data_IF_705607934749
#
_entry.id   IF_705607934749
#
_cell.length_a   1.000
_cell.length_b   1.000
_cell.length_c   1.000
_cell.angle_alpha   90.00
_cell.angle_beta   90.00
_cell.angle_gamma   90.00
#
_symmetry.space_group_name_H-M   'P 1'
#
loop_
_entity.id
_entity.type
_entity.pdbx_description
1 polymer ?
#
# COMPACT_ATOMS: atom_id res chain seq x y z
N UNK A 1 11.33 -23.88 -26.47
CA UNK A 1 10.93 -22.65 -27.47
C UNK A 1 12.17 -23.15 -28.45
N UNK A 2 12.69 -22.97 -28.16
CA UNK A 2 13.98 -22.69 -29.14
C UNK A 2 14.09 -24.20 -30.07
N UNK A 3 14.07 -25.19 -29.34
CA UNK A 3 14.94 -26.95 -29.93
C UNK A 3 13.08 -26.50 -30.70
N UNK A 4 11.93 -27.02 -30.32
CA UNK A 4 10.93 -26.68 -31.03
C UNK A 4 10.67 -25.77 -32.49
N UNK A 5 11.21 -24.39 -32.24
CA UNK A 5 11.71 -24.02 -33.58
C UNK A 5 12.31 -24.12 -34.49
N UNK A 6 13.27 -24.59 -33.88
CA UNK A 6 14.73 -25.48 -34.53
C UNK A 6 13.81 -26.66 -35.71
N UNK A 7 13.25 -27.57 -34.85
CA UNK A 7 12.32 -28.56 -35.66
C UNK A 7 11.41 -28.28 -36.91
N UNK A 8 10.55 -27.11 -36.41
CA UNK A 8 9.92 -26.84 -37.15
C UNK A 8 10.58 -26.04 -38.62
N UNK A 9 11.64 -25.60 -38.17
CA UNK A 9 11.89 -24.53 -39.72
C UNK A 9 12.99 -25.46 -40.28
N UNK A 10 13.49 -26.65 -39.84
CA UNK A 10 14.41 -28.03 -40.37
C UNK A 10 12.75 -28.60 -41.36
N UNK A 11 11.73 -28.86 -40.72
CA UNK A 11 10.91 -29.67 -41.37
C UNK A 11 10.12 -28.20 -42.48
N UNK A 12 10.37 -26.88 -42.46
CA UNK A 12 9.63 -25.99 -43.50
C UNK A 12 10.52 -26.30 -44.70
N UNK A 13 11.87 -26.23 -44.23
CA UNK A 13 13.10 -26.10 -45.39
C UNK A 13 12.97 -27.78 -46.12
N UNK A 14 12.62 -28.83 -45.42
CA UNK A 14 12.47 -30.30 -46.29
C UNK A 14 11.13 -30.32 -46.84
N UNK A 15 10.22 -29.80 -46.40
CA UNK A 15 8.98 -29.71 -47.42
C UNK A 15 9.73 -29.18 -48.17
N UNK A 16 9.74 -27.58 -48.59
CA UNK A 16 10.58 -26.82 -49.34
C UNK A 16 11.42 -27.27 -50.44
N UNK A 17 12.33 -28.12 -50.22
CA UNK A 17 12.95 -29.03 -51.09
C UNK A 17 12.29 -30.08 -51.73
N UNK A 18 11.03 -30.65 -51.27
CA UNK A 18 10.07 -31.60 -51.94
C UNK A 18 9.26 -31.00 -52.65
N UNK A 19 9.09 -29.80 -53.06
CA UNK A 19 8.50 -28.76 -53.74
C UNK A 19 7.10 -28.80 -53.22
N UNK A 20 6.77 -29.30 -51.78
CA UNK A 20 5.49 -29.20 -51.38
C UNK A 20 5.17 -28.24 -50.24
N UNK A 21 4.90 -27.06 -51.39
CA UNK A 21 4.54 -25.75 -50.85
C UNK A 21 3.56 -25.41 -49.63
N UNK A 22 2.50 -26.48 -49.48
CA UNK A 22 1.67 -26.23 -48.69
C UNK A 22 2.34 -26.66 -47.62
N UNK A 23 2.69 -27.67 -47.54
CA UNK A 23 3.28 -28.32 -46.16
C UNK A 23 4.38 -27.16 -45.06
N UNK A 24 5.23 -26.41 -45.98
CA UNK A 24 6.08 -25.61 -46.17
C UNK A 24 5.67 -24.51 -45.61
N UNK A 25 4.52 -23.68 -46.22
CA UNK A 25 3.34 -22.78 -45.86
C UNK A 25 3.19 -22.54 -44.32
N UNK A 26 2.43 -23.95 -43.94
CA UNK A 26 2.31 -24.39 -42.69
C UNK A 26 2.77 -24.39 -41.88
N UNK A 27 4.66 -24.67 -41.95
CA UNK A 27 5.89 -24.98 -40.98
C UNK A 27 6.35 -23.72 -40.62
N UNK A 28 5.97 -22.42 -41.46
CA UNK A 28 6.41 -20.84 -41.95
C UNK A 28 5.77 -20.23 -40.95
N UNK A 29 4.34 -21.04 -40.78
CA UNK A 29 3.41 -20.20 -39.66
C UNK A 29 3.57 -19.94 -38.95
N UNK A 30 3.84 -21.63 -38.27
CA UNK A 30 3.97 -21.72 -37.06
C UNK A 30 5.64 -21.17 -36.32
N UNK A 31 6.27 -21.63 -36.78
CA UNK A 31 7.40 -20.81 -36.85
C UNK A 31 7.51 -19.44 -36.29
N UNK A 32 6.44 -18.65 -37.70
CA UNK A 32 6.23 -17.03 -37.11
C UNK A 32 5.30 -16.80 -35.84
N UNK A 33 4.60 -17.70 -35.18
CA UNK A 33 3.60 -17.72 -33.99
C UNK A 33 4.61 -18.04 -32.81
N UNK A 34 5.77 -19.00 -32.93
CA UNK A 34 6.73 -19.14 -31.97
C UNK A 34 7.57 -17.84 -32.14
N UNK A 35 7.78 -17.45 -33.03
CA UNK A 35 8.81 -16.12 -32.77
C UNK A 35 8.02 -14.84 -32.11
N UNK A 36 6.35 -14.79 -32.21
CA UNK A 36 5.52 -14.18 -31.73
C UNK A 36 5.50 -14.24 -30.51
N UNK A 37 5.00 -15.89 -29.90
CA UNK A 37 5.07 -15.85 -28.49
C UNK A 37 6.39 -15.46 -27.59
N UNK A 38 7.28 -16.12 -28.28
CA UNK A 38 8.99 -15.95 -27.80
C UNK A 38 9.20 -14.05 -27.25
N UNK A 39 8.87 -13.53 -28.29
CA UNK A 39 9.07 -11.88 -28.50
C UNK A 39 8.18 -11.03 -27.14
N UNK A 40 6.84 -11.79 -27.32
CA UNK A 40 6.03 -11.16 -25.90
C UNK A 40 6.27 -11.77 -24.47
N UNK A 41 6.85 -12.83 -24.35
CA UNK A 41 7.72 -13.81 -23.46
C UNK A 41 8.77 -12.85 -22.69
N UNK A 42 9.56 -12.58 -23.49
CA UNK A 42 10.40 -11.78 -23.30
C UNK A 42 10.29 -10.60 -22.90
N UNK A 43 9.86 -9.81 -23.63
CA UNK A 43 8.77 -8.55 -23.27
C UNK A 43 8.63 -8.44 -21.79
N UNK A 44 7.62 -9.28 -21.29
CA UNK A 44 7.00 -9.83 -20.20
C UNK A 44 7.82 -9.41 -19.32
N UNK A 45 9.18 -10.79 -18.94
CA UNK A 45 10.20 -10.99 -18.21
C UNK A 45 10.78 -9.65 -18.02
N UNK A 46 11.32 -8.77 -18.67
CA UNK A 46 11.98 -7.43 -18.62
C UNK A 46 10.74 -6.47 -18.30
N UNK A 47 9.56 -6.70 -18.19
CA UNK A 47 8.37 -5.71 -17.50
C UNK A 47 8.19 -5.99 -16.28
N UNK A 48 8.61 -7.16 -15.95
CA UNK A 48 7.81 -7.65 -14.71
C UNK A 48 9.35 -7.67 -13.80
N UNK A 49 10.69 -7.36 -14.18
CA UNK A 49 11.74 -7.36 -13.96
C UNK A 49 12.29 -5.46 -13.32
N UNK A 50 11.49 -4.69 -14.24
CA UNK A 50 11.04 -3.03 -14.16
C UNK A 50 10.44 -3.12 -12.60
N UNK A 51 9.27 -3.68 -12.42
CA UNK A 51 8.23 -3.68 -11.86
C UNK A 51 9.02 -4.59 -10.02
N UNK A 52 9.66 -5.12 -10.44
CA UNK A 52 10.61 -6.26 -9.15
C UNK A 52 11.52 -4.66 -8.56
N UNK A 53 12.24 -4.24 -9.86
CA UNK A 53 13.21 -3.37 -9.41
C UNK A 53 12.96 -2.07 -8.46
N UNK A 54 11.68 -1.65 -8.81
CA UNK A 54 10.90 -0.42 -8.54
C UNK A 54 9.96 -0.91 -6.98
N UNK A 55 9.54 -2.05 -6.94
CA UNK A 55 9.00 -2.57 -5.35
C UNK A 55 10.44 -2.62 -4.73
N UNK A 56 11.93 -3.36 -4.98
CA UNK A 56 12.53 -2.99 -4.03
C UNK A 56 12.95 -1.39 -3.95
N UNK A 57 12.86 -0.17 -4.60
CA UNK A 57 13.27 1.13 -4.01
C UNK A 57 12.18 1.17 -2.73
N UNK A 58 10.72 0.94 -3.78
CA UNK A 58 9.83 1.12 -2.46
C UNK A 58 9.94 0.65 -0.93
N UNK A 59 10.93 -1.07 -0.98
CA UNK A 59 10.76 -1.11 -0.12
C UNK A 59 12.11 -0.49 0.48
N UNK A 60 12.92 -0.36 0.34
CA UNK A 60 14.41 0.39 0.55
C UNK A 60 14.19 1.36 1.65
N UNK A 61 13.24 2.15 0.68
CA UNK A 61 12.67 3.58 1.16
C UNK A 61 11.94 3.70 2.78
N UNK A 62 10.71 2.92 2.54
CA UNK A 62 10.02 2.05 3.39
C UNK A 62 11.20 2.41 4.76
N UNK A 63 11.77 1.21 4.84
CA UNK A 63 12.96 0.59 5.60
C UNK A 63 13.92 2.10 6.52
N UNK A 64 14.01 3.33 5.08
CA UNK A 64 14.67 4.67 5.69
C UNK A 64 13.91 5.48 6.49
N UNK A 65 12.62 5.41 6.00
CA UNK A 65 11.25 6.32 6.86
C UNK A 65 11.73 5.71 8.10
N UNK A 66 11.32 4.36 8.52
CA UNK A 66 11.47 3.51 9.66
C UNK A 66 12.69 4.31 10.44
N UNK A 67 13.74 4.25 10.27
CA UNK A 67 14.73 5.31 10.83
C UNK A 67 14.72 6.97 10.58
N UNK A 68 14.41 7.31 9.94
CA UNK A 68 14.69 9.09 9.63
C UNK A 68 13.42 10.24 10.52
N UNK A 69 12.33 9.01 10.65
CA UNK A 69 11.26 9.07 11.21
C UNK A 69 10.58 9.79 12.94
N UNK A 70 11.73 8.42 13.50
CA UNK A 70 11.55 8.81 14.64
C UNK A 70 12.77 10.49 15.16
N UNK A 71 13.84 10.48 14.34
CA UNK A 71 14.73 11.75 14.39
C UNK A 71 13.77 13.11 14.38
N UNK A 72 13.26 12.91 12.89
CA UNK A 72 12.39 14.28 13.05
C UNK A 72 11.47 14.52 14.00
N UNK A 73 10.68 13.83 14.78
CA UNK A 73 9.76 13.99 16.05
C UNK A 73 10.62 14.90 16.79
N UNK A 74 11.76 14.48 17.26
CA UNK A 74 12.99 14.42 18.40
C UNK A 74 13.25 16.75 17.59
N UNK A 75 13.40 16.29 16.24
CA UNK A 75 13.61 17.59 15.82
C UNK A 75 12.47 18.57 16.03
N UNK A 76 11.06 18.19 15.87
CA UNK A 76 9.76 19.17 16.05
C UNK A 76 9.89 19.25 17.53
N UNK A 77 10.21 18.36 17.95
CA UNK A 77 9.98 18.70 19.89
C UNK A 77 11.02 19.61 20.42
N UNK A 78 12.31 19.56 20.15
CA UNK A 78 13.34 20.48 20.51
C UNK A 78 12.77 21.91 19.62
N UNK A 79 12.11 21.42 18.43
CA UNK A 79 11.68 23.11 18.17
C UNK A 79 10.58 23.72 18.43
N UNK A 80 9.87 23.52 19.11
CA UNK A 80 9.13 23.33 20.23
C UNK A 80 9.32 23.78 21.66
N UNK A 81 10.49 23.41 22.46
CA UNK A 81 10.66 23.87 23.40
C UNK A 81 11.56 25.18 23.39
N UNK A 82 12.45 25.02 22.10
CA UNK A 82 13.58 26.32 21.73
C UNK A 82 12.73 27.56 21.73
N UNK A 83 11.38 27.72 21.51
CA UNK A 83 10.45 28.66 20.40
C UNK A 83 10.04 29.95 21.71
N UNK A 84 10.22 29.57 22.39
CA UNK A 84 11.08 30.81 23.90
C UNK A 84 11.69 31.11 24.18
N UNK A 85 12.70 30.38 23.99
CA UNK A 85 14.05 30.86 24.30
C UNK A 85 15.21 31.35 23.61
N UNK A 86 14.96 30.84 22.34
CA UNK A 86 15.98 30.79 21.31
C UNK A 86 15.02 30.59 20.04
N UNK A 87 14.05 31.79 19.75
CA UNK A 87 13.00 31.91 18.39
C UNK A 87 13.90 31.23 16.84
N UNK A 88 15.12 31.68 16.83
CA UNK A 88 15.72 32.04 15.64
C UNK A 88 16.16 30.41 15.29
N UNK A 89 16.77 29.64 16.20
CA UNK A 89 16.93 28.40 16.35
C UNK A 89 15.83 27.65 15.63
N UNK A 90 14.62 27.64 16.71
CA UNK A 90 13.18 27.49 16.30
C UNK A 90 12.46 27.31 14.87
N UNK A 91 12.92 28.53 14.31
CA UNK A 91 12.80 28.66 12.80
C UNK A 91 13.75 27.78 12.23
N UNK A 92 14.71 28.12 12.20
CA UNK A 92 15.78 27.06 11.65
C UNK A 92 15.56 25.48 11.40
N UNK A 93 14.88 24.86 12.65
CA UNK A 93 14.22 23.50 12.79
C UNK A 93 13.38 23.45 12.18
N UNK A 94 12.07 24.58 11.74
CA UNK A 94 11.12 24.39 11.02
C UNK A 94 11.06 24.45 9.71
N UNK A 95 12.25 24.98 9.70
CA UNK A 95 12.52 24.99 8.10
C UNK A 95 13.27 23.65 7.27
N UNK A 96 14.01 22.78 8.68
CA UNK A 96 14.47 21.67 8.46
C UNK A 96 13.39 20.64 7.99
N UNK A 97 12.32 20.89 9.09
CA UNK A 97 11.18 20.21 9.10
C UNK A 97 10.54 20.21 7.74
N UNK A 98 10.28 21.70 7.32
CA UNK A 98 9.68 21.35 6.15
C UNK A 98 9.97 20.88 5.00
N UNK A 99 11.64 20.81 4.92
CA UNK A 99 12.24 20.39 3.40
C UNK A 99 12.46 18.92 3.65
N UNK A 100 12.41 17.99 5.11
CA UNK A 100 12.26 17.22 5.23
C UNK A 100 11.07 16.13 4.65
N UNK A 101 10.00 17.07 4.96
CA UNK A 101 8.86 17.03 4.67
C UNK A 101 8.12 17.39 2.87
N UNK A 102 9.16 17.61 2.09
CA UNK A 102 8.96 18.04 0.89
C UNK A 102 9.91 17.12 0.40
N UNK A 103 10.83 16.53 0.75
CA UNK A 103 11.87 15.46 0.11
C UNK A 103 11.20 13.91 0.57
N UNK A 104 10.29 13.68 1.42
CA UNK A 104 9.51 12.58 1.94
C UNK A 104 8.29 12.62 0.10
N UNK A 105 7.79 13.74 0.23
CA UNK A 105 6.49 13.65 -0.83
C UNK A 105 7.29 13.80 -1.86
N UNK A 106 8.60 14.15 -2.59
CA UNK A 106 9.28 13.73 -3.75
C UNK A 106 9.85 13.00 -3.85
N UNK A 107 10.19 11.84 -2.79
CA UNK A 107 10.19 10.49 -3.06
C UNK A 107 9.10 9.27 -3.11
N UNK A 108 8.12 10.38 -3.15
CA UNK A 108 6.43 9.44 -3.60
C UNK A 108 6.38 8.43 -2.33
N UNK A 109 6.60 8.87 -1.47
CA UNK A 109 5.90 8.40 0.21
C UNK A 109 4.93 10.01 0.71
N UNK A 110 3.81 9.45 0.76
CA UNK A 110 3.07 10.35 1.66
C UNK A 110 4.14 10.51 3.12
N UNK A 111 4.09 12.04 3.18
CA UNK A 111 4.77 12.64 4.41
C UNK A 111 4.44 11.91 5.90
N UNK A 112 5.56 12.34 7.05
CA UNK A 112 4.97 11.70 8.29
C UNK A 112 3.90 11.77 8.53
N UNK A 113 3.20 13.23 8.89
CA UNK A 113 1.66 13.27 8.71
C UNK A 113 0.65 12.09 8.48
N UNK A 114 0.64 11.36 7.43
CA UNK A 114 0.21 10.43 7.22
C UNK A 114 0.10 9.17 8.36
N UNK A 115 0.87 8.91 8.93
CA UNK A 115 1.06 7.95 9.73
C UNK A 115 0.22 8.02 10.87
N UNK A 116 -0.61 9.65 11.31
CA UNK A 116 -1.38 9.34 12.51
C UNK A 116 -2.73 8.84 11.96
N UNK A 117 -3.24 8.80 10.87
CA UNK A 117 -4.09 8.55 10.15
C UNK A 117 -4.27 6.79 9.87
N UNK A 118 -3.99 6.11 10.43
CA UNK A 118 -5.01 5.02 10.37
C UNK A 118 -6.45 5.09 9.47
N UNK A 119 -6.40 5.49 8.06
CA UNK A 119 -7.72 5.65 7.34
C UNK A 119 -8.46 4.49 7.84
N UNK A 120 -9.17 5.00 8.87
CA UNK A 120 -10.44 3.91 9.46
C UNK A 120 -11.33 4.67 7.79
N UNK A 121 -11.14 3.36 7.31
CA UNK A 121 -12.25 4.17 6.04
C UNK A 121 -13.34 4.57 6.81
N UNK A 122 -14.15 5.11 5.97
CA UNK A 122 -15.28 5.96 6.08
C UNK A 122 -16.68 4.99 7.01
N UNK A 123 -16.53 3.51 6.14
CA UNK A 123 -17.41 2.42 6.75
C UNK A 123 -16.86 1.72 7.99
N UNK A 124 -15.55 1.29 8.06
CA UNK A 124 -15.47 0.89 9.46
C UNK A 124 -15.56 2.43 10.76
N UNK A 125 -15.51 3.65 10.36
CA UNK A 125 -15.77 5.08 11.51
C UNK A 125 -17.64 4.58 11.52
N UNK A 126 -18.07 4.25 10.59
CA UNK A 126 -19.68 4.00 10.94
C UNK A 126 -20.16 2.57 11.41
N UNK A 127 -19.39 1.97 11.63
CA UNK A 127 -19.46 0.41 11.91
C UNK A 127 -18.92 0.66 13.57
N UNK A 128 -17.74 1.69 13.38
CA UNK A 128 -17.63 1.89 15.12
C UNK A 128 -18.73 2.53 15.77
N UNK A 129 -19.38 3.78 15.27
CA UNK A 129 -20.72 5.17 15.54
C UNK A 129 -21.55 3.79 15.94
N UNK A 130 -22.10 2.42 15.33
CA UNK A 130 -23.35 1.78 15.58
C UNK A 130 -22.82 0.91 16.54
N UNK A 131 -21.82 0.19 16.41
CA UNK A 131 -21.04 -0.66 17.61
C UNK A 131 -21.48 0.08 19.05
N UNK A 132 -20.76 1.54 18.78
CA UNK A 132 -20.83 1.97 20.51
C UNK A 132 -22.31 2.73 20.64
N UNK A 133 -23.21 3.22 19.62
CA UNK A 133 -24.47 3.26 20.33
C UNK A 133 -25.27 2.19 20.37
N UNK A 134 -25.31 0.87 20.03
CA UNK A 134 -25.36 -0.18 20.39
C UNK A 134 -25.12 -0.84 22.03
N UNK A 135 -23.65 -0.49 22.49
CA UNK A 135 -23.14 -0.60 23.60
C UNK A 135 -23.66 -0.11 25.04
N UNK A 136 -23.71 1.46 23.82
CA UNK A 136 -24.69 2.31 25.21
C UNK A 136 -26.01 1.78 25.40
N UNK A 137 -26.71 1.55 24.46
CA UNK A 137 -27.71 1.16 24.97
C UNK A 137 -27.89 -0.30 25.51
N UNK A 138 -27.07 -0.78 25.23
CA UNK A 138 -26.60 -2.69 25.94
C UNK A 138 -27.00 -2.20 27.14
N UNK A 139 -26.12 -1.36 27.68
CA UNK A 139 -25.61 -0.69 28.54
C UNK A 139 -26.46 -0.23 29.57
N UNK A 140 -27.44 0.75 29.08
CA UNK A 140 -28.60 1.50 29.61
C UNK A 140 -29.57 0.04 29.79
N UNK A 141 -29.43 -0.79 29.33
CA UNK A 141 -30.75 -1.72 29.07
C UNK A 141 -30.41 -2.56 30.13
N UNK A 142 -29.00 -2.87 30.33
CA UNK A 142 -28.91 -3.49 31.52
C UNK A 142 -28.44 -3.54 32.81
N UNK A 143 -28.82 -1.85 33.00
CA UNK A 143 -29.39 -0.76 34.04
C UNK A 143 -30.60 -0.47 34.38
N UNK A 144 -31.45 -1.60 34.78
CA UNK A 144 -32.77 -1.30 35.42
C UNK A 144 -33.00 -1.13 36.84
N UNK A 145 -31.67 -1.52 37.48
CA UNK A 145 -31.94 -2.29 38.94
C UNK A 145 -31.20 -0.90 39.78
N UNK A 146 -31.04 0.54 39.26
CA UNK A 146 -29.83 1.28 40.64
C UNK A 146 -31.19 2.31 40.28
N UNK A 147 -32.36 2.38 39.50
CA UNK A 147 -33.69 3.33 40.03
C UNK A 147 -34.48 2.73 40.53
N UNK A 148 -35.15 1.34 40.73
CA UNK A 148 -35.67 0.80 41.66
C UNK A 148 -35.43 0.67 42.82
N UNK A 149 -34.80 0.61 43.37
CA UNK A 149 -34.10 0.59 44.55
C UNK A 149 -34.16 1.83 45.32
N UNK A 150 -33.90 2.84 44.62
CA UNK A 150 -33.79 4.30 45.07
C UNK A 150 -35.45 5.14 45.39
N UNK A 151 -36.20 3.97 44.13
CA UNK A 151 -38.27 4.33 44.82
C UNK A 151 -38.55 3.62 46.11
N UNK A 152 -38.37 2.59 46.20
CA UNK A 152 -38.67 1.12 47.34
C UNK A 152 -38.53 2.08 48.66
N UNK A 153 -37.15 3.16 48.95
CA UNK A 153 -37.44 3.17 50.28
C UNK A 153 -37.79 4.71 50.56
N UNK A 154 -38.24 5.74 49.59
CA UNK A 154 -38.83 6.91 49.82
C UNK A 154 -40.54 6.18 50.27
N UNK A 155 -41.27 4.89 49.44
CA UNK A 155 -42.63 4.60 49.57
C UNK A 155 -42.64 4.01 50.93
N UNK A 156 -41.88 3.64 51.65
CA UNK A 156 -41.72 2.87 53.10
C UNK A 156 -41.65 3.04 54.09
N UNK A 157 -41.10 5.16 53.87
CA UNK A 157 -41.05 6.06 54.88
C UNK A 157 -42.75 6.98 55.30
N UNK A 158 -43.76 6.75 54.87
CA UNK A 158 -45.04 7.36 54.73
C UNK A 158 -46.07 6.55 55.31
N UNK A 159 -46.04 5.84 55.53
CA UNK A 159 -47.08 4.96 56.32
C UNK A 159 -46.58 4.91 58.16
#
# INVERSE_FOLDING_TARGET
MASRGKELFEGCVRAQQLGDKATASMYAGEVAQLRKISSVVVKGELSLEKVALRLRSVKDFRQAVGVVGPAIKVIQQIGSELKDIAPEVSVSLRELDDKLDELFVSAGSVPSVFSDVASVDQEAQKILQEASAVAEQRIRSSFPEVQQSYQSWETGRRT
#
